data_IF_482754171434
#
_entry.id   IF_482754171434
#
_cell.length_a   1.000
_cell.length_b   1.000
_cell.length_c   1.000
_cell.angle_alpha   90.00
_cell.angle_beta   90.00
_cell.angle_gamma   90.00
#
_symmetry.space_group_name_H-M   'P 1'
#
loop_
_entity.id
_entity.type
_entity.pdbx_description
1 polymer ?
#
# COMPACT_ATOMS: atom_id res chain seq x y z
N UNK A 1 16.84 -35.14 26.26
CA UNK A 1 17.85 -34.40 25.93
C UNK A 1 16.96 -33.02 26.27
N UNK A 2 17.97 -32.45 26.71
CA UNK A 2 16.46 -30.87 26.54
C UNK A 2 16.88 -30.53 24.67
N UNK A 3 15.68 -30.05 24.85
CA UNK A 3 15.93 -28.82 23.26
C UNK A 3 16.90 -27.72 23.65
N UNK A 4 17.74 -27.11 22.34
CA UNK A 4 18.50 -25.88 22.55
C UNK A 4 17.73 -24.91 21.31
N UNK A 5 17.84 -23.49 22.10
CA UNK A 5 17.31 -22.42 21.37
C UNK A 5 18.24 -21.51 20.96
N UNK A 6 18.50 -20.94 20.39
CA UNK A 6 19.30 -19.51 20.00
C UNK A 6 17.70 -18.09 20.15
N UNK A 7 17.69 -16.79 20.41
CA UNK A 7 17.14 -16.03 20.04
C UNK A 7 17.72 -14.71 20.17
N UNK A 8 17.29 -13.82 19.85
CA UNK A 8 17.89 -12.59 19.64
C UNK A 8 17.50 -11.49 20.71
N UNK A 9 17.96 -10.92 21.79
CA UNK A 9 17.01 -10.63 23.01
C UNK A 9 16.08 -9.69 22.44
N UNK A 10 15.88 -8.77 21.09
CA UNK A 10 14.93 -7.97 20.76
C UNK A 10 13.36 -8.40 20.49
N UNK A 11 13.40 -10.06 20.87
CA UNK A 11 12.01 -10.88 20.71
C UNK A 11 12.18 -11.64 22.61
N UNK A 12 12.17 -10.38 23.55
CA UNK A 12 11.85 -11.16 24.62
C UNK A 12 10.67 -12.18 25.59
N UNK A 13 9.37 -11.47 24.23
CA UNK A 13 8.32 -12.58 24.57
C UNK A 13 8.68 -13.98 24.09
N UNK A 14 9.07 -14.41 23.02
CA UNK A 14 9.61 -15.72 22.20
C UNK A 14 11.12 -16.41 23.33
N UNK A 15 11.65 -15.78 23.98
CA UNK A 15 12.70 -16.05 24.75
C UNK A 15 11.67 -17.00 25.85
N UNK A 16 10.92 -15.49 26.72
CA UNK A 16 10.26 -15.94 27.86
C UNK A 16 9.29 -17.77 27.57
N UNK A 17 8.73 -17.36 26.43
CA UNK A 17 7.87 -18.30 26.05
C UNK A 17 8.33 -19.75 25.52
N UNK A 18 9.46 -20.05 25.06
CA UNK A 18 10.65 -21.23 24.97
C UNK A 18 10.74 -21.62 26.18
N UNK A 19 11.48 -20.66 27.52
CA UNK A 19 12.00 -20.95 28.09
C UNK A 19 10.95 -21.98 29.84
N UNK A 20 9.95 -20.94 29.27
CA UNK A 20 8.37 -21.83 30.53
C UNK A 20 8.14 -23.33 29.45
N UNK A 21 8.40 -23.36 28.08
CA UNK A 21 8.65 -24.54 28.00
C UNK A 21 9.69 -25.86 28.22
N UNK A 22 10.90 -25.11 28.94
CA UNK A 22 11.95 -25.63 29.34
C UNK A 22 13.22 -26.53 28.18
N UNK A 23 12.89 -25.24 26.75
CA UNK A 23 14.28 -25.03 26.65
C UNK A 23 15.22 -24.70 26.65
N UNK A 24 16.04 -24.83 26.32
CA UNK A 24 17.52 -24.28 27.24
C UNK A 24 18.50 -23.32 26.57
N UNK A 25 17.86 -22.38 26.65
CA UNK A 25 18.75 -21.03 25.65
C UNK A 25 20.29 -20.88 25.73
N UNK A 26 20.66 -20.79 24.56
CA UNK A 26 22.19 -20.49 24.20
C UNK A 26 22.67 -18.94 23.53
N UNK A 27 23.84 -19.15 24.04
CA UNK A 27 24.17 -17.10 23.79
C UNK A 27 24.09 -17.57 22.32
N UNK A 28 23.57 -15.96 22.28
CA UNK A 28 23.46 -15.77 20.34
C UNK A 28 25.00 -16.01 19.43
N UNK A 29 25.86 -15.56 19.91
CA UNK A 29 27.37 -15.81 19.13
C UNK A 29 27.77 -16.74 19.39
N UNK A 30 28.07 -17.60 17.96
CA UNK A 30 29.60 -18.54 17.62
C UNK A 30 28.79 -20.18 18.00
N UNK A 31 27.04 -20.29 18.21
CA UNK A 31 27.20 -21.76 18.41
C UNK A 31 26.59 -22.26 16.83
N UNK A 32 27.04 -23.44 16.16
CA UNK A 32 26.24 -24.35 15.21
C UNK A 32 25.41 -25.13 15.81
N UNK A 33 24.91 -25.35 16.94
CA UNK A 33 24.46 -26.48 18.09
C UNK A 33 23.49 -25.80 18.40
N UNK A 34 22.36 -25.96 17.51
CA UNK A 34 21.06 -25.27 18.20
C UNK A 34 19.51 -25.95 17.30
N UNK A 35 18.52 -26.46 18.14
CA UNK A 35 17.41 -26.95 17.51
C UNK A 35 16.53 -26.18 17.15
N UNK A 36 16.31 -24.73 17.54
CA UNK A 36 15.61 -23.62 16.92
C UNK A 36 16.47 -22.71 17.27
N UNK A 37 16.28 -21.98 15.76
CA UNK A 37 16.87 -20.32 15.69
C UNK A 37 15.82 -19.45 15.35
N UNK A 38 15.76 -18.11 16.52
CA UNK A 38 15.09 -16.92 16.43
C UNK A 38 15.74 -15.65 16.22
N UNK A 39 15.67 -15.58 14.54
CA UNK A 39 16.19 -13.65 14.55
C UNK A 39 16.06 -13.12 13.18
N UNK A 40 16.51 -11.91 13.01
CA UNK A 40 16.07 -11.60 11.81
C UNK A 40 16.34 -12.14 10.03
N UNK A 41 15.51 -12.09 9.33
CA UNK A 41 16.38 -12.90 7.64
C UNK A 41 17.67 -12.95 8.02
N UNK A 42 18.26 -11.85 7.85
CA UNK A 42 19.62 -11.01 7.54
C UNK A 42 20.61 -12.13 8.38
N UNK A 43 20.19 -12.25 9.78
CA UNK A 43 21.67 -12.95 10.62
C UNK A 43 21.42 -14.18 10.54
N UNK A 44 20.59 -15.07 9.22
CA UNK A 44 20.53 -16.75 9.32
C UNK A 44 21.55 -16.66 8.52
N UNK A 45 22.92 -17.39 8.93
CA UNK A 45 23.63 -17.75 8.09
C UNK A 45 23.33 -19.20 6.98
N UNK A 46 22.42 -18.86 6.16
CA UNK A 46 21.91 -19.70 5.15
C UNK A 46 22.58 -20.95 4.74
N UNK A 47 23.96 -21.08 4.54
CA UNK A 47 24.70 -22.02 4.10
C UNK A 47 24.99 -22.65 4.99
N UNK A 48 24.82 -22.56 6.35
CA UNK A 48 25.32 -23.68 7.44
C UNK A 48 24.00 -23.87 8.31
N UNK A 49 22.95 -23.56 7.78
CA UNK A 49 21.70 -24.37 8.25
C UNK A 49 21.81 -25.86 7.49
N UNK A 50 21.61 -26.76 8.77
CA UNK A 50 21.34 -28.45 8.40
C UNK A 50 20.57 -28.69 8.49
N UNK A 51 20.00 -29.94 7.64
CA UNK A 51 18.25 -30.81 7.60
C UNK A 51 17.86 -31.07 9.22
N UNK A 52 18.33 -30.58 9.86
CA UNK A 52 18.25 -31.21 11.73
C UNK A 52 17.64 -30.10 12.44
N UNK A 53 18.07 -28.66 11.75
CA UNK A 53 17.93 -27.44 12.65
C UNK A 53 16.56 -26.64 11.97
N UNK A 54 16.06 -26.13 12.71
CA UNK A 54 14.44 -24.82 12.66
C UNK A 54 14.72 -23.28 12.58
N UNK A 55 14.60 -22.90 11.48
CA UNK A 55 15.03 -21.13 11.72
C UNK A 55 13.33 -20.55 11.63
N UNK A 56 13.69 -19.50 11.91
CA UNK A 56 12.00 -18.68 11.74
C UNK A 56 11.34 -17.98 10.67
N UNK A 57 12.31 -18.29 9.73
CA UNK A 57 12.00 -17.62 8.05
C UNK A 57 12.62 -19.13 7.33
N UNK A 58 11.21 -18.77 5.96
CA UNK A 58 11.44 -19.58 5.03
C UNK A 58 12.44 -18.70 4.06
N UNK A 59 13.71 -19.78 3.60
CA UNK A 59 14.65 -19.19 2.57
C UNK A 59 14.00 -17.98 1.18
N UNK A 60 14.40 -16.97 1.10
CA UNK A 60 14.48 -16.17 -0.09
C UNK A 60 12.47 -15.53 0.25
N UNK A 61 12.05 -15.77 1.57
CA UNK A 61 10.75 -15.47 2.15
C UNK A 61 10.69 -13.57 2.14
N UNK A 62 12.48 -13.06 2.38
CA UNK A 62 12.45 -11.91 2.30
C UNK A 62 11.90 -11.14 1.00
N UNK A 63 11.70 -12.05 -0.20
CA UNK A 63 11.44 -10.76 -1.43
C UNK A 63 9.66 -10.63 -1.14
N UNK A 64 9.33 -11.52 0.03
CA UNK A 64 7.34 -10.90 0.10
C UNK A 64 7.29 -9.46 0.34
N UNK A 65 8.47 -8.77 1.40
CA UNK A 65 8.88 -7.89 2.08
C UNK A 65 9.37 -6.50 1.19
N UNK A 66 9.84 -7.19 -0.22
CA UNK A 66 10.28 -5.79 -1.15
C UNK A 66 9.01 -5.96 -2.19
N UNK A 67 8.59 -4.55 -2.18
CA UNK A 67 7.65 -3.93 -3.00
C UNK A 67 7.49 -4.16 -4.01
N UNK A 68 8.75 -4.12 -5.29
CA UNK A 68 9.28 -4.18 -6.90
C UNK A 68 9.24 -5.51 -6.68
N UNK A 69 9.85 -6.41 -5.86
CA UNK A 69 9.96 -8.36 -6.09
C UNK A 69 8.50 -8.66 -5.76
N UNK A 70 7.39 -8.11 -4.52
CA UNK A 70 6.22 -8.65 -4.48
C UNK A 70 5.57 -8.21 -5.63
N UNK A 71 5.92 -6.85 -6.18
CA UNK A 71 4.48 -6.58 -7.09
C UNK A 71 4.53 -7.77 -8.66
N UNK A 72 6.06 -7.65 -8.57
CA UNK A 72 6.33 -8.39 -9.91
C UNK A 72 6.49 -10.20 -9.84
N UNK A 73 6.35 -10.45 -8.63
CA UNK A 73 5.25 -11.79 -8.50
C UNK A 73 4.22 -12.02 -8.71
N UNK A 74 3.57 -11.15 -8.13
CA UNK A 74 1.80 -10.99 -8.03
C UNK A 74 1.57 -11.16 -9.88
N UNK A 75 2.19 -9.92 -10.19
CA UNK A 75 1.92 -10.21 -12.04
C UNK A 75 2.77 -10.89 -12.49
N UNK A 76 3.74 -11.92 -12.07
CA UNK A 76 4.25 -13.24 -13.15
C UNK A 76 2.77 -14.14 -13.44
N UNK A 77 3.15 -14.47 -14.58
CA UNK A 77 2.28 -15.80 -15.39
C UNK A 77 2.60 -16.89 -14.78
N UNK A 78 1.93 -17.45 -14.10
CA UNK A 78 2.32 -18.88 -13.88
C UNK A 78 1.01 -19.95 -15.35
N UNK A 79 2.59 -20.76 -15.89
CA UNK A 79 1.74 -21.42 -17.43
C UNK A 79 0.63 -20.62 -18.02
N UNK A 80 1.31 -19.15 -18.31
CA UNK A 80 0.68 -18.49 -19.56
C UNK A 80 -0.72 -17.78 -19.17
N UNK A 81 -1.23 -18.27 -18.16
CA UNK A 81 -2.22 -17.47 -17.58
C UNK A 81 -1.91 -16.01 -16.77
N UNK A 82 -2.24 -14.48 -16.55
CA UNK A 82 -2.19 -13.75 -16.31
C UNK A 82 -3.08 -13.86 -14.56
N UNK A 83 -2.70 -13.49 -13.39
CA UNK A 83 -3.28 -13.64 -12.20
C UNK A 83 -3.84 -12.61 -12.45
N UNK A 84 -5.33 -12.93 -12.05
CA UNK A 84 -6.04 -11.36 -12.37
C UNK A 84 -6.21 -10.51 -10.50
N UNK A 85 -4.69 -9.97 -10.19
CA UNK A 85 -4.81 -9.95 -9.20
C UNK A 85 -5.24 -8.51 -8.70
N UNK A 86 -5.94 -7.58 -9.55
CA UNK A 86 -5.95 -6.41 -9.23
C UNK A 86 -7.48 -6.23 -8.52
N UNK A 87 -8.06 -7.37 -8.21
CA UNK A 87 -9.12 -7.79 -7.91
C UNK A 87 -8.66 -7.30 -5.68
N UNK A 88 -7.94 -7.20 -5.70
CA UNK A 88 -7.18 -7.34 -4.15
C UNK A 88 -6.19 -6.59 -4.20
N UNK A 89 -5.21 -6.58 -4.92
CA UNK A 89 -3.86 -5.33 -5.09
C UNK A 89 -4.07 -4.44 -5.93
N UNK A 90 -4.03 -3.18 -5.76
CA UNK A 90 -4.09 -2.01 -6.48
C UNK A 90 -2.95 -2.54 -7.39
N UNK A 91 -3.22 -1.49 -8.47
CA UNK A 91 -2.28 -1.52 -10.07
C UNK A 91 -1.24 -1.07 -9.74
N UNK A 92 0.13 -1.25 -9.49
CA UNK A 92 1.40 -0.91 -9.18
C UNK A 92 1.97 -1.02 -10.24
N UNK A 93 3.00 -0.11 -10.50
CA UNK A 93 4.22 -0.11 -11.50
C UNK A 93 5.45 -0.07 -10.69
N UNK A 94 6.38 -0.50 -11.45
CA UNK A 94 7.64 -0.87 -10.77
C UNK A 94 8.65 0.17 -11.76
N UNK A 95 8.83 1.17 -11.44
CA UNK A 95 9.98 2.61 -12.05
C UNK A 95 11.30 1.69 -12.63
N UNK A 96 11.69 0.89 -12.30
CA UNK A 96 12.83 0.39 -12.34
C UNK A 96 12.88 -0.37 -14.15
N UNK A 97 11.56 -0.15 -14.07
CA UNK A 97 11.28 -0.75 -15.60
C UNK A 97 10.67 -0.32 -16.11
N UNK A 98 10.83 -0.19 -17.66
CA UNK A 98 10.43 0.66 -18.96
C UNK A 98 9.52 0.28 -19.45
N UNK A 99 8.82 -0.84 -19.02
CA UNK A 99 7.23 -1.41 -19.45
C UNK A 99 6.32 -0.23 -18.27
N UNK A 100 6.40 -0.33 -17.44
CA UNK A 100 5.72 0.03 -16.29
C UNK A 100 5.80 1.33 -16.24
N UNK A 101 6.70 2.10 -16.58
CA UNK A 101 6.76 3.70 -16.78
C UNK A 101 5.84 4.23 -18.08
N UNK A 102 5.54 3.27 -19.36
CA UNK A 102 4.53 3.58 -20.22
C UNK A 102 2.86 2.93 -19.78
N UNK A 103 3.03 2.17 -19.13
CA UNK A 103 2.01 1.73 -18.58
C UNK A 103 1.05 2.35 -17.71
N UNK A 104 2.09 2.46 -16.57
CA UNK A 104 1.90 3.83 -16.01
C UNK A 104 1.17 5.19 -16.37
N UNK A 105 1.71 5.71 -17.28
CA UNK A 105 1.45 7.18 -18.21
C UNK A 105 -0.20 6.24 -18.49
N UNK A 106 -0.28 5.40 -19.19
CA UNK A 106 -1.69 5.03 -19.99
C UNK A 106 -3.01 5.16 -18.53
N UNK A 107 -2.63 4.39 -17.72
CA UNK A 107 -3.05 4.04 -16.39
C UNK A 107 -3.61 5.44 -15.35
N UNK A 108 -2.44 6.14 -15.36
CA UNK A 108 -2.56 7.60 -14.89
C UNK A 108 -3.56 8.64 -15.69
N UNK A 109 -3.76 8.31 -16.96
CA UNK A 109 -4.46 9.61 -17.87
C UNK A 109 -6.09 8.68 -17.61
N UNK A 110 -5.78 7.30 -17.88
CA UNK A 110 -7.43 6.45 -17.80
C UNK A 110 -7.96 7.09 -15.99
N UNK A 111 -7.26 6.92 -15.46
CA UNK A 111 -7.78 6.85 -13.90
C UNK A 111 -7.87 8.83 -13.69
N UNK A 112 -7.18 9.68 -14.74
CA UNK A 112 -7.70 10.97 -14.23
C UNK A 112 -8.98 10.96 -15.47
N UNK A 113 -9.64 10.52 -16.18
CA UNK A 113 -10.40 10.62 -16.81
C UNK A 113 -11.98 9.80 -16.55
N UNK A 114 -11.60 9.44 -15.44
CA UNK A 114 -12.51 8.58 -14.31
C UNK A 114 -13.09 9.41 -13.35
N UNK A 115 -12.06 10.32 -13.31
CA UNK A 115 -11.74 11.06 -12.08
C UNK A 115 -12.74 12.40 -12.93
N UNK A 116 -12.61 12.95 -13.63
CA UNK A 116 -13.21 14.27 -14.34
C UNK A 116 -14.52 13.34 -14.68
N UNK A 117 -14.82 12.39 -15.32
CA UNK A 117 -16.34 11.78 -15.46
C UNK A 117 -17.15 11.83 -14.35
N UNK A 118 -16.42 11.21 -13.43
CA UNK A 118 -17.32 11.08 -11.70
C UNK A 118 -17.94 12.77 -11.55
N UNK A 119 -16.75 13.60 -11.67
CA UNK A 119 -16.97 15.04 -11.09
C UNK A 119 -18.02 15.60 -11.79
N UNK A 120 -18.10 15.28 -13.31
CA UNK A 120 -18.71 16.19 -14.15
C UNK A 120 -20.89 15.27 -13.74
N UNK A 121 -20.64 14.51 -13.09
CA UNK A 121 -22.03 14.30 -12.75
C UNK A 121 -22.46 14.82 -11.15
N UNK A 122 -21.53 15.59 -10.53
CA UNK A 122 -21.79 16.36 -9.59
C UNK A 122 -22.39 18.05 -10.06
N UNK A 123 -23.71 18.21 -9.73
CA UNK A 123 -23.92 19.66 -10.41
C UNK A 123 -23.96 20.55 -9.35
N UNK A 124 -23.31 20.64 -8.35
CA UNK A 124 -22.40 21.43 -7.48
C UNK A 124 -21.15 22.01 -7.44
N UNK A 125 -20.25 21.46 -8.61
CA UNK A 125 -19.21 21.37 -9.18
C UNK A 125 -18.92 22.22 -10.58
N UNK A 126 -18.27 23.27 -10.85
CA UNK A 126 -17.85 23.81 -11.95
C UNK A 126 -16.96 22.67 -12.58
N UNK A 127 -17.18 22.40 -13.92
CA UNK A 127 -16.34 21.17 -14.66
C UNK A 127 -15.58 21.89 -15.63
N UNK A 128 -14.72 21.91 -16.60
CA UNK A 128 -13.85 21.62 -17.90
C UNK A 128 -14.77 21.22 -18.47
N UNK A 129 -15.77 21.40 -19.27
CA UNK A 129 -16.21 20.83 -20.45
C UNK A 129 -15.48 20.30 -21.59
N UNK A 130 -13.99 21.12 -21.95
CA UNK A 130 -12.97 20.38 -22.79
C UNK A 130 -12.68 19.01 -22.13
N UNK A 131 -11.96 18.89 -21.13
CA UNK A 131 -11.40 17.81 -20.31
C UNK A 131 -12.39 16.55 -20.03
N UNK A 132 -13.52 17.33 -19.85
CA UNK A 132 -14.90 16.05 -20.02
C UNK A 132 -14.78 15.66 -21.17
N UNK A 133 -15.19 16.16 -22.49
CA UNK A 133 -14.79 15.46 -23.43
C UNK A 133 -13.32 14.74 -24.22
N UNK A 134 -12.65 15.42 -23.42
CA UNK A 134 -11.27 14.22 -23.89
C UNK A 134 -11.49 13.39 -23.09
N UNK A 135 -12.18 13.19 -21.64
CA UNK A 135 -12.00 12.47 -20.98
C UNK A 135 -12.75 10.81 -21.41
N UNK A 136 -14.17 11.21 -21.68
CA UNK A 136 -15.15 10.26 -22.36
C UNK A 136 -14.52 10.05 -23.65
N UNK A 137 -13.69 10.84 -24.54
CA UNK A 137 -12.70 9.85 -25.94
C UNK A 137 -12.20 8.82 -25.28
N UNK A 138 -10.99 9.22 -24.62
CA UNK A 138 -10.30 8.41 -23.58
C UNK A 138 -11.08 6.88 -23.29
N UNK A 139 -12.02 7.06 -22.54
CA UNK A 139 -12.61 6.28 -22.30
C UNK A 139 -14.03 5.54 -23.13
N UNK A 140 -14.13 5.72 -24.03
CA UNK A 140 -14.74 5.40 -25.05
C UNK A 140 -13.64 4.19 -26.12
N UNK A 141 -12.56 4.72 -26.08
CA UNK A 141 -11.38 3.84 -26.78
C UNK A 141 -10.81 2.31 -25.73
N UNK A 142 -10.99 2.90 -24.32
CA UNK A 142 -10.79 2.13 -23.36
C UNK A 142 -12.05 0.82 -23.41
N UNK A 143 -13.51 1.17 -23.76
CA UNK A 143 -14.26 0.54 -23.55
C UNK A 143 -14.23 -0.10 -24.89
N UNK A 144 -13.92 0.08 -26.05
CA UNK A 144 -13.94 -0.35 -27.58
C UNK A 144 -12.87 -1.37 -27.00
N UNK A 145 -11.83 -1.65 -26.17
CA UNK A 145 -10.68 -2.26 -25.91
C UNK A 145 -11.02 -3.74 -25.07
N UNK A 146 -11.26 -5.13 -25.84
CA UNK A 146 -11.58 -6.16 -24.92
C UNK A 146 -10.57 -6.30 -23.61
N UNK A 147 -9.09 -6.32 -23.81
CA UNK A 147 -8.23 -6.82 -23.38
C UNK A 147 -7.70 -5.70 -22.52
N UNK A 148 -7.86 -4.26 -22.60
CA UNK A 148 -7.68 -3.09 -21.34
C UNK A 148 -7.81 -3.67 -20.17
N UNK A 149 -8.55 -4.44 -19.57
CA UNK A 149 -8.35 -4.88 -18.24
C UNK A 149 -8.18 -6.29 -17.65
N UNK A 150 -7.92 -7.14 -19.00
CA UNK A 150 -7.93 -8.40 -18.45
C UNK A 150 -6.26 -8.64 -18.41
N UNK A 151 -5.59 -8.14 -19.69
CA UNK A 151 -4.29 -8.20 -20.08
C UNK A 151 -3.16 -7.36 -19.90
N UNK A 152 -3.65 -6.11 -19.28
CA UNK A 152 -2.40 -5.05 -19.56
C UNK A 152 -1.19 -4.88 -19.21
N UNK A 153 -0.72 -5.78 -18.56
CA UNK A 153 0.47 -5.89 -19.09
C UNK A 153 1.74 -6.40 -19.95
N UNK A 154 0.72 -7.19 -20.59
CA UNK A 154 1.00 -7.53 -22.12
C UNK A 154 1.30 -6.37 -23.05
N UNK A 155 2.49 -7.11 -23.80
CA UNK A 155 2.86 -6.21 -24.56
C UNK A 155 2.61 -5.39 -25.56
N UNK A 156 1.95 -6.49 -26.65
CA UNK A 156 0.28 -6.33 -27.72
C UNK A 156 -0.70 -5.17 -27.11
N UNK A 157 -1.30 -5.43 -25.40
CA UNK A 157 -2.06 -4.53 -25.31
C UNK A 157 -1.21 -2.68 -25.16
N UNK A 158 -0.05 -2.61 -25.32
CA UNK A 158 0.32 -0.94 -25.79
C UNK A 158 -0.06 -0.82 -27.22
N UNK A 159 0.04 -1.20 -28.20
CA UNK A 159 0.00 -1.08 -29.56
C UNK A 159 -1.56 -0.83 -29.57
N UNK A 160 -2.98 -0.97 -28.77
CA UNK A 160 -3.97 -0.49 -29.26
C UNK A 160 -4.39 0.67 -28.82
N UNK A 161 -3.50 1.50 -28.06
CA UNK A 161 -3.62 2.96 -27.47
C UNK A 161 -2.94 3.86 -27.84
N UNK A 162 -2.74 3.92 -29.44
CA UNK A 162 -2.06 4.63 -29.96
C UNK A 162 -2.97 6.19 -29.76
N UNK A 163 -2.19 7.45 -30.17
CA UNK A 163 -2.69 8.40 -29.11
C UNK A 163 -2.81 9.87 -30.45
N UNK A 164 -3.90 9.80 -31.18
CA UNK A 164 -4.40 10.61 -31.87
C UNK A 164 -5.92 10.96 -31.76
N UNK A 165 -6.63 11.74 -30.97
CA UNK A 165 -7.70 11.51 -30.34
C UNK A 165 -8.34 12.67 -30.48
N UNK A 166 -8.96 13.25 -31.87
CA UNK A 166 -10.24 14.18 -32.03
C UNK A 166 -11.19 14.57 -31.00
N UNK A 167 -11.50 15.88 -30.93
CA UNK A 167 -12.31 16.16 -29.55
C UNK A 167 -14.04 15.74 -30.66
N UNK A 168 -14.77 15.37 -29.85
CA UNK A 168 -16.22 15.59 -30.78
C UNK A 168 -17.65 16.79 -29.33
N UNK A 169 -18.41 17.44 -30.48
CA UNK A 169 -18.94 18.46 -29.52
C UNK A 169 -20.12 18.05 -28.53
N UNK A 170 -20.93 18.93 -27.98
CA UNK A 170 -21.70 18.53 -26.65
C UNK A 170 -23.13 18.63 -26.98
N UNK A 171 -23.85 17.92 -26.27
CA UNK A 171 -25.36 17.86 -26.27
C UNK A 171 -26.07 17.25 -24.66
N UNK A 172 -27.74 17.42 -24.50
CA UNK A 172 -28.20 16.78 -23.23
C UNK A 172 -28.13 15.53 -23.16
N UNK A 173 -27.69 14.84 -24.03
CA UNK A 173 -27.04 13.05 -24.21
C UNK A 173 -25.96 12.80 -23.30
N UNK A 174 -24.88 14.30 -23.28
CA UNK A 174 -23.89 13.45 -22.56
C UNK A 174 -23.43 13.04 -21.02
N UNK A 175 -24.97 13.78 -20.33
CA UNK A 175 -24.79 12.97 -18.96
C UNK A 175 -25.27 11.40 -19.03
N UNK A 176 -26.21 11.01 -19.72
CA UNK A 176 -26.44 9.74 -19.85
C UNK A 176 -25.35 8.64 -20.24
N UNK A 177 -24.84 9.50 -21.31
CA UNK A 177 -23.51 8.60 -22.03
C UNK A 177 -22.51 8.31 -21.13
N UNK A 178 -22.43 9.60 -20.33
CA UNK A 178 -21.34 9.39 -18.85
C UNK A 178 -21.75 8.39 -18.14
N UNK A 179 -22.77 8.25 -17.67
CA UNK A 179 -23.66 7.65 -16.79
C UNK A 179 -23.22 6.20 -17.42
N UNK A 180 -23.76 5.99 -18.23
CA UNK A 180 -23.79 4.21 -19.47
C UNK A 180 -22.01 4.14 -19.22
N UNK A 181 -21.57 5.27 -19.64
CA UNK A 181 -19.76 4.81 -20.14
C UNK A 181 -18.82 4.33 -18.34
N UNK A 182 -19.26 4.76 -17.27
CA UNK A 182 -19.01 5.20 -16.26
C UNK A 182 -19.62 3.74 -15.74
N UNK A 183 -21.03 3.34 -15.64
CA UNK A 183 -21.45 1.78 -15.50
C UNK A 183 -20.66 0.85 -15.99
N UNK A 184 -20.08 1.06 -17.41
CA UNK A 184 -19.67 -0.01 -18.11
C UNK A 184 -17.96 -0.04 -17.43
N UNK A 185 -17.51 1.06 -17.15
CA UNK A 185 -16.21 0.45 -16.16
C UNK A 185 -16.29 0.04 -14.86
N UNK A 186 -17.53 0.27 -14.18
CA UNK A 186 -17.53 -0.09 -13.37
C UNK A 186 -18.03 -1.86 -13.00
N UNK A 187 -18.25 -2.19 -14.11
CA UNK A 187 -18.59 -3.84 -14.48
C UNK A 187 -17.11 -4.28 -14.71
N UNK A 188 -16.32 -3.80 -15.60
CA UNK A 188 -15.12 -4.13 -16.19
C UNK A 188 -13.90 -3.94 -15.56
N UNK A 189 -13.97 -2.63 -14.69
CA UNK A 189 -12.43 -2.76 -13.90
C UNK A 189 -13.02 -2.99 -12.28
N UNK A 190 -12.26 -3.84 -11.92
CA UNK A 190 -12.27 -4.12 -10.77
C UNK A 190 -11.65 -3.05 -9.54
N UNK A 191 -11.03 -2.36 -10.15
CA UNK A 191 -10.75 -1.16 -8.99
C UNK A 191 -11.27 0.12 -9.03
N UNK A 192 -12.13 0.18 -10.35
CA UNK A 192 -13.08 1.61 -10.50
C UNK A 192 -13.18 2.49 -9.12
N UNK A 193 -13.77 1.81 -8.12
CA UNK A 193 -14.25 2.75 -6.80
C UNK A 193 -12.73 3.21 -6.00
N UNK A 194 -11.79 2.76 -6.28
CA UNK A 194 -10.36 3.04 -6.07
C UNK A 194 -9.79 4.46 -6.22
N UNK A 195 -10.91 4.89 -7.78
CA UNK A 195 -10.62 6.21 -8.07
C UNK A 195 -11.70 7.25 -7.73
N UNK A 196 -11.63 8.03 -6.55
CA UNK A 196 -12.66 9.05 -6.23
C UNK A 196 -13.56 9.92 -7.07
N UNK A 197 -14.39 10.61 -6.64
CA UNK A 197 -15.52 11.25 -6.84
C UNK A 197 -15.38 12.75 -7.44
N UNK A 198 -14.26 13.04 -6.57
CA UNK A 198 -13.72 14.12 -6.75
C UNK A 198 -12.12 14.91 -7.71
N UNK A 199 -12.36 14.49 -8.34
CA UNK A 199 -11.14 14.72 -9.89
C UNK A 199 -9.60 14.45 -8.90
N UNK A 200 -9.83 13.75 -8.05
CA UNK A 200 -8.19 13.73 -7.14
C UNK A 200 -7.23 12.94 -7.45
N UNK A 201 -7.60 11.45 -8.30
CA UNK A 201 -6.76 11.11 -9.52
C UNK A 201 -5.32 10.76 -8.13
N UNK A 202 -5.28 10.49 -7.19
CA UNK A 202 -4.56 10.30 -6.41
C UNK A 202 -3.51 8.89 -6.45
N UNK A 203 -2.43 9.36 -6.73
CA UNK A 203 -1.96 8.33 -6.41
C UNK A 203 -0.35 8.06 -5.39
N UNK A 204 0.13 7.23 -4.83
CA UNK A 204 0.91 6.50 -3.99
C UNK A 204 2.48 6.00 -4.53
N UNK A 205 3.46 6.84 -4.50
CA UNK A 205 4.71 6.82 -4.46
C UNK A 205 5.72 6.00 -3.44
N UNK A 206 6.41 4.74 -3.37
CA UNK A 206 6.38 3.98 -2.48
C UNK A 206 8.28 3.56 -2.45
N UNK A 207 9.43 3.94 -1.91
CA UNK A 207 10.55 3.36 -2.36
C UNK A 207 10.66 2.08 -1.92
N UNK A 208 11.39 1.38 -2.80
CA UNK A 208 11.07 -0.36 -2.82
C UNK A 208 12.20 -1.00 -1.64
N UNK A 209 13.13 -0.89 -0.94
CA UNK A 209 13.94 -0.36 -0.15
C UNK A 209 13.66 0.21 1.37
N UNK A 210 12.75 0.92 1.48
CA UNK A 210 12.31 1.64 2.97
C UNK A 210 11.27 0.67 3.36
N UNK A 211 10.97 0.94 4.85
CA UNK A 211 9.76 0.40 5.73
C UNK A 211 9.27 1.32 6.23
N UNK A 212 8.32 1.23 7.40
CA UNK A 212 7.80 1.83 8.36
C UNK A 212 7.30 3.24 7.94
N UNK A 213 6.69 3.43 6.82
CA UNK A 213 6.21 4.35 6.04
C UNK A 213 6.95 5.85 5.99
N UNK A 214 8.68 5.27 5.73
CA UNK A 214 9.41 6.63 5.45
C UNK A 214 9.65 6.65 3.85
N UNK A 215 9.56 7.68 3.22
CA UNK A 215 9.79 8.22 2.20
C UNK A 215 8.46 8.05 0.97
N UNK A 216 7.43 7.66 1.74
CA UNK A 216 5.95 7.44 0.88
C UNK A 216 5.41 8.88 1.11
N UNK A 217 5.00 8.94 -0.68
CA UNK A 217 4.28 10.68 -0.79
C UNK A 217 3.39 10.38 -2.17
N UNK A 218 2.63 11.24 -1.90
CA UNK A 218 1.87 10.95 -2.46
C UNK A 218 1.24 11.98 -3.51
N UNK A 219 0.99 11.93 -4.77
CA UNK A 219 0.70 12.85 -5.60
C UNK A 219 -0.79 13.16 -7.00
N UNK A 220 -0.90 13.91 -7.18
CA UNK A 220 -2.05 14.18 -8.34
C UNK A 220 -1.62 15.04 -9.30
N UNK A 221 -0.71 15.00 -9.62
CA UNK A 221 -0.18 15.04 -11.26
C UNK A 221 0.74 14.08 -11.60
N UNK A 222 1.05 14.27 -12.83
CA UNK A 222 2.31 13.31 -13.56
C UNK A 222 3.35 14.41 -13.30
N UNK A 223 3.79 15.09 -13.53
CA UNK A 223 4.85 16.24 -13.00
C UNK A 223 5.19 16.25 -11.61
N UNK A 224 4.31 16.18 -10.82
CA UNK A 224 4.50 15.64 -9.28
C UNK A 224 5.62 14.24 -8.96
N UNK A 225 4.33 13.35 -9.75
CA UNK A 225 5.66 12.07 -9.99
C UNK A 225 6.92 12.05 -10.63
N UNK A 226 6.99 12.41 -11.78
CA UNK A 226 8.15 12.31 -11.75
C UNK A 226 9.50 13.40 -11.23
N UNK A 227 9.21 14.36 -11.01
CA UNK A 227 9.37 14.93 -9.54
C UNK A 227 10.00 14.72 -8.33
N UNK A 228 8.79 14.04 -7.81
CA UNK A 228 9.23 12.84 -6.71
C UNK A 228 9.93 11.90 -6.90
N UNK A 229 10.01 11.37 -8.06
CA UNK A 229 10.87 9.74 -8.59
C UNK A 229 12.28 10.48 -9.06
N UNK A 230 12.63 11.59 -9.72
CA UNK A 230 13.69 12.23 -10.20
C UNK A 230 14.30 12.83 -9.48
N UNK A 231 14.08 13.29 -8.39
CA UNK A 231 14.78 13.94 -7.37
C UNK A 231 16.45 12.82 -6.86
N UNK A 232 16.25 11.84 -6.90
CA UNK A 232 17.43 10.84 -6.57
C UNK A 232 18.06 10.04 -7.91
N UNK A 233 17.66 10.65 -9.28
CA UNK A 233 18.09 10.43 -9.86
C UNK A 233 19.14 11.26 -11.05
N UNK A 234 19.38 12.23 -10.76
CA UNK A 234 20.36 12.68 -11.98
C UNK A 234 21.64 12.78 -11.31
N UNK A 235 22.47 11.84 -10.92
CA UNK A 235 24.30 12.07 -10.80
C UNK A 235 24.36 11.28 -12.22
N UNK A 236 24.84 11.79 -13.39
CA UNK A 236 25.98 11.32 -14.38
C UNK A 236 26.75 11.94 -14.32
N UNK A 237 27.76 11.28 -13.50
CA UNK A 237 28.94 12.34 -13.45
C UNK A 237 30.12 11.89 -12.54
N UNK A 238 31.01 11.23 -13.02
CA UNK A 238 32.05 10.86 -12.92
C UNK A 238 32.27 9.93 -12.06
N UNK A 239 32.88 8.78 -11.99
CA UNK A 239 33.21 8.02 -11.10
C UNK A 239 34.42 8.41 -10.55
N UNK A 240 34.22 8.41 -8.90
CA UNK A 240 35.42 9.11 -8.38
C UNK A 240 35.18 7.74 -7.15
N UNK A 241 35.96 6.69 -6.36
CA UNK A 241 35.58 5.70 -5.32
C UNK A 241 34.70 5.63 -4.58
N UNK A 242 33.90 4.82 -3.92
CA UNK A 242 33.62 4.48 -2.30
C UNK A 242 32.58 5.26 -2.19
N UNK A 243 30.96 4.65 -2.54
CA UNK A 243 29.94 3.95 -2.14
C UNK A 243 28.82 4.38 -3.41
N UNK A 244 28.51 3.04 -3.86
CA UNK A 244 27.35 2.94 -4.54
C UNK A 244 26.25 3.40 -4.12
N UNK A 245 25.96 4.69 -4.16
CA UNK A 245 24.99 4.96 -3.44
C UNK A 245 23.68 4.78 -4.64
N UNK A 246 22.79 3.25 -3.98
CA UNK A 246 21.91 2.53 -4.64
C UNK A 246 21.15 3.56 -5.35
N UNK A 247 20.68 3.45 -6.38
CA UNK A 247 19.87 4.68 -7.13
C UNK A 247 18.26 4.11 -6.31
N UNK A 248 17.75 4.74 -5.55
CA UNK A 248 16.26 4.53 -5.30
C UNK A 248 15.23 4.01 -5.86
N UNK A 249 15.05 2.86 -5.56
CA UNK A 249 13.74 1.78 -6.98
C UNK A 249 12.68 2.36 -6.10
N UNK A 250 11.59 2.94 -6.57
CA UNK A 250 10.34 3.44 -7.05
C UNK A 250 9.26 2.50 -7.30
N UNK A 251 7.99 2.16 -6.35
CA UNK A 251 6.87 2.01 -7.13
C UNK A 251 6.43 2.70 -6.66
N UNK A 252 5.11 2.71 -7.96
CA UNK A 252 4.32 3.55 -7.94
C UNK A 252 2.68 2.74 -7.61
N UNK A 253 2.09 3.18 -6.85
CA UNK A 253 0.75 2.32 -6.86
C UNK A 253 -0.67 3.33 -6.70
N UNK A 254 -1.75 2.45 -7.55
CA UNK A 254 -3.15 3.81 -7.52
C UNK A 254 -3.41 3.59 -6.36
N UNK A 255 -3.59 5.17 -5.56
CA UNK A 255 -4.15 5.05 -4.18
C UNK A 255 -5.40 5.04 -3.95
N UNK A 256 -5.93 3.97 -2.68
CA UNK A 256 -7.23 3.82 -2.77
C UNK A 256 -8.11 4.86 -1.78
N UNK A 257 -8.46 5.80 -2.89
CA UNK A 257 -9.14 7.23 -2.57
C UNK A 257 -10.59 7.00 -1.46
N UNK A 258 -11.22 6.00 -1.72
CA UNK A 258 -12.44 5.33 -1.20
C UNK A 258 -12.18 4.57 0.29
N UNK A 259 -11.14 4.85 1.05
CA UNK A 259 -11.02 3.82 1.75
C UNK A 259 -12.74 3.27 2.68
N UNK A 260 -12.30 2.15 3.27
CA UNK A 260 -13.62 2.20 4.44
C UNK A 260 -13.33 2.74 5.65
N UNK A 261 -14.00 4.12 6.28
CA UNK A 261 -13.90 5.12 8.03
C UNK A 261 -14.77 4.22 8.40
N UNK A 262 -13.70 4.35 9.66
CA UNK A 262 -14.34 4.17 11.01
C UNK A 262 -13.95 4.73 12.22
N UNK A 263 -14.26 4.48 13.49
CA UNK A 263 -14.28 5.59 14.11
C UNK A 263 -14.72 6.92 13.83
N UNK A 264 -14.97 7.30 13.56
CA UNK A 264 -15.84 8.96 13.11
C UNK A 264 -15.05 9.69 11.30
N UNK A 265 -14.87 8.46 10.76
CA UNK A 265 -13.83 8.89 9.50
C UNK A 265 -12.46 8.77 9.48
N UNK A 266 -11.70 8.00 10.48
CA UNK A 266 -10.83 7.41 10.27
C UNK A 266 -10.24 6.47 9.75
N UNK A 267 -9.36 6.67 8.42
CA UNK A 267 -8.75 5.39 7.76
C UNK A 267 -8.20 4.11 8.53
N UNK A 268 -7.84 3.09 8.28
CA UNK A 268 -7.40 2.41 8.97
C UNK A 268 -6.65 1.14 7.95
N UNK A 269 -5.72 0.39 8.60
CA UNK A 269 -5.31 -1.12 8.35
C UNK A 269 -5.15 -2.07 9.15
N UNK A 270 -5.72 -3.69 8.18
CA UNK A 270 -5.78 -4.67 9.01
C UNK A 270 -4.14 -5.22 9.49
N UNK A 271 -3.90 -5.47 10.51
CA UNK A 271 -2.36 -6.61 10.45
C UNK A 271 -2.91 -7.77 10.99
N UNK A 272 -2.77 -8.35 9.60
CA UNK A 272 -3.20 -9.77 10.14
C UNK A 272 -1.70 -11.18 10.31
N UNK A 273 -1.62 -11.84 11.02
CA UNK A 273 -0.45 -12.76 11.16
C UNK A 273 -0.76 -13.94 10.80
N UNK A 274 0.22 -14.39 9.85
CA UNK A 274 0.03 -15.91 8.69
C UNK A 274 1.19 -16.45 9.11
N UNK A 275 1.04 -17.88 9.28
CA UNK A 275 2.25 -18.66 9.99
C UNK A 275 2.04 -19.69 8.73
N UNK A 276 3.35 -19.17 8.30
CA UNK A 276 3.49 -20.57 6.94
C UNK A 276 4.82 -21.47 7.66
N UNK A 277 4.38 -22.87 7.68
CA UNK A 277 5.34 -24.25 8.02
C UNK A 277 6.15 -25.12 6.68
N UNK A 278 5.53 -25.10 5.75
CA UNK A 278 5.62 -25.93 4.67
C UNK A 278 5.69 -25.04 3.48
N UNK A 279 6.10 -25.74 2.16
CA UNK A 279 6.02 -25.15 0.82
C UNK A 279 5.72 -26.33 -0.23
N UNK A 280 6.17 -27.38 0.27
CA UNK A 280 6.15 -28.87 -0.60
C UNK A 280 5.95 -29.76 0.15
N UNK A 281 4.77 -31.08 -0.07
CA UNK A 281 4.27 -30.83 -1.36
C UNK A 281 3.02 -30.32 -1.72
N UNK A 282 2.66 -28.99 -0.94
CA UNK A 282 1.54 -27.76 -0.70
C UNK A 282 1.96 -27.03 -0.28
N UNK A 283 1.90 -25.87 0.06
CA UNK A 283 1.91 -24.73 0.89
C UNK A 283 1.08 -25.10 2.39
N UNK A 284 1.48 -24.77 3.18
CA UNK A 284 0.58 -24.99 4.56
C UNK A 284 0.52 -23.64 5.59
N UNK A 285 -0.31 -23.15 5.63
CA UNK A 285 -0.62 -21.64 6.02
C UNK A 285 -1.52 -21.42 7.03
N UNK A 286 -1.42 -20.97 8.34
CA UNK A 286 -2.27 -20.91 9.61
C UNK A 286 -2.46 -19.58 9.41
N UNK A 287 -3.76 -19.11 9.51
CA UNK A 287 -4.02 -17.94 10.02
C UNK A 287 -4.23 -17.42 11.29
N UNK A 288 -3.48 -16.55 12.18
CA UNK A 288 -3.97 -16.30 13.01
C UNK A 288 -5.08 -15.97 13.38
N UNK A 289 -5.86 -16.20 14.70
CA UNK A 289 -7.50 -15.76 14.92
C UNK A 289 -7.52 -14.70 15.10
N UNK A 290 -6.69 -14.03 15.57
CA UNK A 290 -6.24 -12.55 16.07
C UNK A 290 -5.39 -11.84 14.83
N UNK A 291 -6.66 -10.50 15.01
CA UNK A 291 -5.45 -9.62 14.07
C UNK A 291 -6.10 -7.81 15.04
N UNK A 292 -5.37 -7.37 14.31
CA UNK A 292 -5.77 -5.60 15.71
C UNK A 292 -5.95 -4.34 13.68
N UNK A 293 -6.71 -3.53 14.24
CA UNK A 293 -7.21 -2.50 13.00
C UNK A 293 -5.63 -1.42 13.75
N UNK A 294 -5.05 -0.56 12.98
CA UNK A 294 -4.09 0.44 12.90
C UNK A 294 -4.93 1.45 12.61
N UNK A 295 -5.19 2.92 13.48
CA UNK A 295 -6.20 4.03 12.54
C UNK A 295 -5.30 4.92 12.19
N UNK A 296 -5.21 5.93 11.65
CA UNK A 296 -4.72 7.18 11.09
C UNK A 296 -4.83 7.94 12.63
N UNK A 297 -4.65 8.64 12.82
CA UNK A 297 -4.70 9.41 13.94
C UNK A 297 -5.16 10.83 13.19
N UNK A 298 -5.53 11.50 12.34
CA UNK A 298 -6.25 12.31 11.40
C UNK A 298 -7.47 11.66 10.82
N UNK A 299 -8.85 12.35 10.59
CA UNK A 299 -9.75 12.11 10.33
C UNK A 299 -9.61 12.47 8.66
N UNK A 300 -9.70 11.14 7.82
CA UNK A 300 -9.26 10.74 6.61
C UNK A 300 -10.23 11.98 5.34
N UNK A 301 -8.84 13.04 4.88
CA UNK A 301 -9.40 13.85 3.60
C UNK A 301 -8.38 14.04 2.86
N UNK A 302 -8.98 14.06 1.26
CA UNK A 302 -8.06 13.66 0.01
C UNK A 302 -7.56 15.50 0.62
N UNK A 303 -7.73 16.37 0.82
CA UNK A 303 -7.22 17.74 0.25
C UNK A 303 -6.22 18.10 1.67
N UNK A 304 -5.59 17.14 2.01
CA UNK A 304 -3.84 17.16 2.78
C UNK A 304 -3.21 15.94 2.19
N UNK A 305 -2.88 16.35 1.55
CA UNK A 305 -2.08 14.32 1.08
C UNK A 305 -1.09 14.27 1.33
N UNK A 306 -0.20 15.67 2.01
CA UNK A 306 0.93 16.16 2.87
C UNK A 306 1.01 15.91 4.07
N UNK A 307 0.16 15.91 4.31
CA UNK A 307 -0.42 14.89 6.10
C UNK A 307 -0.10 13.79 6.13
N UNK A 308 0.58 13.03 6.41
CA UNK A 308 0.99 11.47 6.90
C UNK A 308 0.23 11.00 8.34
N UNK A 309 -0.15 11.60 9.27
CA UNK A 309 -1.20 11.16 9.88
C UNK A 309 -2.44 10.93 9.60
N UNK A 310 -2.95 11.40 8.14
CA UNK A 310 -4.10 11.39 8.17
C UNK A 310 -4.17 10.15 7.00
N UNK A 311 -2.67 10.19 6.30
CA UNK A 311 -2.98 8.85 4.96
C UNK A 311 -2.04 7.44 5.28
N UNK A 312 -1.34 7.72 6.30
CA UNK A 312 -0.51 6.28 6.99
C UNK A 312 -0.55 6.14 8.15
N UNK A 313 -1.11 4.77 8.21
CA UNK A 313 -1.67 4.01 9.86
C UNK A 313 -0.23 3.15 10.21
N UNK A 314 0.51 3.76 9.67
CA UNK A 314 2.12 2.87 10.44
C UNK A 314 2.32 3.62 12.11
N UNK A 315 2.37 2.78 13.00
CA UNK A 315 2.39 3.16 14.06
C UNK A 315 3.86 3.99 14.49
N UNK A 316 4.78 3.96 13.56
CA UNK A 316 6.01 4.26 13.06
C UNK A 316 5.57 5.74 12.88
N UNK A 317 4.98 6.12 12.28
CA UNK A 317 4.43 7.45 11.64
C UNK A 317 3.33 8.03 12.79
N UNK A 318 2.22 7.37 13.48
CA UNK A 318 1.26 7.76 14.05
C UNK A 318 1.68 7.72 15.78
N UNK A 319 2.94 7.41 16.06
CA UNK A 319 3.64 7.52 17.66
C UNK A 319 4.05 8.98 17.67
N UNK A 320 3.79 9.60 16.68
CA UNK A 320 4.96 11.42 16.90
C UNK A 320 3.32 12.31 16.50
N UNK A 321 2.32 11.65 16.55
CA UNK A 321 1.05 12.59 16.45
C UNK A 321 0.67 13.56 17.74
N UNK A 322 0.76 14.50 17.54
CA UNK A 322 0.25 15.55 18.71
C UNK A 322 -1.04 16.30 18.53
N UNK A 323 -2.12 16.09 19.10
CA UNK A 323 -3.04 16.69 19.32
C UNK A 323 -3.09 18.04 18.86
N UNK A 324 -3.80 18.96 18.63
CA UNK A 324 -3.66 20.70 18.77
C UNK A 324 -4.29 20.86 20.23
N UNK A 325 -4.66 20.16 20.40
CA UNK A 325 -5.56 20.57 21.59
C UNK A 325 -4.19 20.09 22.80
N UNK A 326 -3.78 19.32 22.69
CA UNK A 326 -2.65 18.76 23.56
C UNK A 326 -1.23 20.06 23.67
N UNK A 327 -1.38 20.68 22.43
CA UNK A 327 -0.20 21.73 22.14
C UNK A 327 -0.39 22.74 22.92
N UNK A 328 -1.82 22.95 23.33
CA UNK A 328 -2.66 24.61 23.96
C UNK A 328 -2.63 24.27 25.27
N UNK A 329 -2.85 23.20 26.07
CA UNK A 329 -2.97 22.56 27.04
C UNK A 329 -1.08 22.51 27.70
N UNK A 330 0.07 22.67 27.05
CA UNK A 330 1.42 22.85 27.13
C UNK A 330 1.75 24.60 27.47
N UNK A 331 0.92 24.98 26.39
CA UNK A 331 1.09 27.15 26.98
C UNK A 331 0.39 27.54 27.88
N UNK A 332 -0.63 26.93 28.22
CA UNK A 332 -1.54 27.63 29.47
C UNK A 332 -1.36 26.56 31.06
N UNK A 333 -0.11 26.62 31.69
CA UNK A 333 -0.03 26.13 32.78
C UNK A 333 -1.57 26.89 33.67
N UNK A 334 -2.57 26.32 33.65
CA UNK A 334 -3.96 25.88 34.32
C UNK A 334 -4.43 24.59 34.86
N UNK A 335 -3.68 24.81 36.45
CA UNK A 335 -4.88 24.05 37.17
C UNK A 335 -6.25 24.05 36.99
N UNK A 336 -7.00 22.84 36.13
CA UNK A 336 -8.32 23.34 36.33
C UNK A 336 -8.70 21.59 36.88
N UNK A 337 -9.89 21.98 37.62
CA UNK A 337 -10.40 20.69 38.66
C UNK A 337 -11.31 20.05 37.69
N UNK A 338 -11.41 18.49 38.41
CA UNK A 338 -11.97 17.77 37.58
C UNK A 338 -13.11 17.37 37.33
N UNK A 339 -14.11 18.13 37.15
CA UNK A 339 -15.54 18.39 37.06
C UNK A 339 -16.46 18.70 35.59
N UNK A 340 -15.64 19.39 35.03
CA UNK A 340 -16.48 19.13 32.94
C UNK A 340 -15.70 18.33 32.16
N UNK A 341 -15.17 17.49 32.19
CA UNK A 341 -15.08 16.72 31.04
C UNK A 341 -16.46 16.05 30.27
N UNK A 342 -16.65 17.07 29.23
CA UNK A 342 -18.13 16.23 28.23
C UNK A 342 -18.04 14.91 27.85
N UNK A 343 -18.76 14.07 28.78
CA UNK A 343 -18.09 12.44 28.17
C UNK A 343 -18.70 11.94 27.19
N UNK A 344 -19.20 13.12 26.29
CA UNK A 344 -19.75 12.39 24.48
C UNK A 344 -18.32 12.95 23.68
N UNK A 345 -17.34 12.99 23.84
CA UNK A 345 -16.40 12.57 23.04
C UNK A 345 -15.89 11.19 22.59
N UNK A 346 -16.41 10.80 21.64
CA UNK A 346 -15.89 9.62 21.62
C UNK A 346 -14.44 9.45 20.78
N UNK A 347 -13.94 8.62 22.31
CA UNK A 347 -12.73 7.90 22.79
C UNK A 347 -11.99 7.78 21.02
N UNK A 348 -11.39 8.35 20.83
CA UNK A 348 -10.28 7.59 19.81
C UNK A 348 -9.39 6.74 20.20
N UNK A 349 -9.50 5.60 19.67
CA UNK A 349 -8.50 4.04 19.98
C UNK A 349 -7.79 3.83 18.69
N UNK A 350 -6.24 4.21 19.08
CA UNK A 350 -4.86 3.96 17.81
C UNK A 350 -5.22 2.75 17.63
N UNK A 351 -5.49 1.87 18.19
CA UNK A 351 -5.60 0.14 17.68
C UNK A 351 -6.54 -0.51 18.28
N UNK A 352 -7.19 -1.09 17.71
CA UNK A 352 -8.50 -1.54 18.36
C UNK A 352 -7.79 -3.29 17.81
N UNK A 353 -7.54 -4.38 18.72
CA UNK A 353 -7.57 -5.49 18.56
C UNK A 353 -8.86 -6.46 18.11
N UNK A 354 -9.26 -7.13 16.87
CA UNK A 354 -9.84 -8.05 16.62
C UNK A 354 -11.20 -8.45 17.63
N UNK A 355 -10.76 -8.80 18.79
CA UNK A 355 -11.65 -8.80 19.83
C UNK A 355 -12.47 -7.76 20.73
N UNK A 356 -12.17 -6.13 20.45
CA UNK A 356 -12.78 -5.04 20.63
C UNK A 356 -13.44 -4.20 19.74
N UNK A 357 -12.61 -4.77 17.77
CA UNK A 357 -13.73 -4.26 17.38
C UNK A 357 -14.76 -5.27 17.34
N UNK A 358 -14.95 -6.39 17.40
CA UNK A 358 -16.12 -7.61 17.38
C UNK A 358 -16.92 -6.95 17.86
N UNK A 359 -16.62 -6.37 19.61
CA UNK A 359 -17.42 -6.11 20.48
C UNK A 359 -18.36 -4.28 20.01
N UNK A 360 -17.99 -3.69 19.20
CA UNK A 360 -18.00 -2.48 18.51
C UNK A 360 -19.12 -2.57 17.72
N UNK A 361 -19.26 -3.84 16.96
CA UNK A 361 -20.02 -4.67 15.75
C UNK A 361 -22.00 -5.07 16.25
N UNK A 362 -21.85 -4.97 17.57
CA UNK A 362 -22.84 -5.61 18.85
C UNK A 362 -23.80 -4.36 18.91
#
# INVERSE_FOLDING_TARGET
MRQLFAADDKFPDVVAELEARGWRRLPFVGCPKFDLKWTNYGKISWGRVTSQQIVNHLQHSIILSQKDQLTQLLYTQEHGEQTQVDRCFPRTFDLSQSQDRRLLKIWFHYSQAVAVLKKSLNESVEVDEAQVGAAMKLIRAVIASDDFFECWRKEETLLSIDSRLEIVPFDCDRRRKVEEALGELELRDPQYHAVGNADSNVWICKPSNLSQGRGIVLCRSFKELEEITSINGEQDGQETGTERQSRIKWIVQKYIERPLLLQNGHKFDIRQWVLITELEPKPTAFWFYRSYLRFCSRRFELTRLNDRFTHLSNYSVQQYFVSEEASDLDQKGYELTADHRDESLDQFEPMLSSEQFRDTLK
#
